data_IF_527612297260
#
_entry.id   IF_527612297260
#
_cell.length_a   1.000
_cell.length_b   1.000
_cell.length_c   1.000
_cell.angle_alpha   90.00
_cell.angle_beta   90.00
_cell.angle_gamma   90.00
#
_symmetry.space_group_name_H-M   'P 1'
#
loop_
_entity.id
_entity.type
_entity.pdbx_description
1 polymer ?
#
# COMPACT_ATOMS: atom_id res chain seq x y z
N UNK A 1 19.74 59.29 -0.95
CA UNK A 1 18.62 59.04 -0.78
C UNK A 1 18.37 57.37 0.11
N UNK A 2 17.75 57.55 1.57
CA UNK A 2 17.83 56.31 2.23
C UNK A 2 16.83 55.49 1.24
N UNK A 3 17.33 54.26 1.32
CA UNK A 3 16.33 53.10 0.59
C UNK A 3 14.80 52.99 0.96
N UNK A 4 13.90 52.70 0.57
CA UNK A 4 12.46 52.48 0.94
C UNK A 4 12.48 50.87 1.80
N UNK A 5 12.06 50.69 2.59
CA UNK A 5 11.80 49.77 3.79
C UNK A 5 12.06 48.68 3.21
N UNK A 6 11.24 48.00 1.81
CA UNK A 6 11.49 46.90 1.43
C UNK A 6 12.46 47.11 0.37
N UNK A 7 12.71 47.75 0.08
CA UNK A 7 14.41 47.75 -0.78
C UNK A 7 15.68 47.40 0.14
N UNK A 8 15.31 47.60 1.53
CA UNK A 8 16.33 47.72 2.63
C UNK A 8 16.39 46.35 2.95
N UNK A 9 15.38 46.19 3.52
CA UNK A 9 14.74 44.21 3.57
C UNK A 9 15.52 43.29 2.57
N UNK A 10 15.25 43.73 1.27
CA UNK A 10 15.72 42.73 0.56
C UNK A 10 17.26 42.74 0.38
N UNK A 11 17.95 43.92 1.07
CA UNK A 11 19.75 44.01 0.20
C UNK A 11 19.45 43.52 1.76
N UNK A 12 19.47 43.71 2.52
CA UNK A 12 19.67 42.61 3.97
C UNK A 12 19.74 40.84 3.87
N UNK A 13 18.17 40.94 3.07
CA UNK A 13 18.64 39.63 2.50
C UNK A 13 19.40 38.75 1.54
N UNK A 14 19.91 39.63 0.67
CA UNK A 14 20.97 39.31 0.15
C UNK A 14 22.40 39.59 0.58
N UNK A 15 22.57 40.07 1.58
CA UNK A 15 24.02 40.29 2.55
C UNK A 15 23.92 39.24 2.83
N UNK A 16 22.96 38.64 3.65
CA UNK A 16 22.94 37.36 4.58
C UNK A 16 23.31 36.33 3.81
N UNK A 17 22.48 35.74 2.48
CA UNK A 17 22.94 34.87 1.47
C UNK A 17 24.32 34.95 1.02
N UNK A 18 24.90 35.81 0.63
CA UNK A 18 26.43 35.85 0.27
C UNK A 18 27.00 35.73 1.22
N UNK A 19 26.44 36.14 2.48
CA UNK A 19 27.77 35.67 3.91
C UNK A 19 27.61 33.93 3.91
N UNK A 20 26.04 33.04 3.80
CA UNK A 20 26.39 31.84 3.74
C UNK A 20 27.26 31.51 2.38
N UNK A 21 27.03 31.81 1.84
CA UNK A 21 27.89 31.37 0.10
C UNK A 21 29.23 31.92 0.49
N UNK A 22 29.88 32.61 1.51
CA UNK A 22 31.13 33.46 1.32
C UNK A 22 31.57 31.98 2.81
N UNK A 23 30.69 31.36 3.94
CA UNK A 23 30.65 30.51 4.73
C UNK A 23 30.92 29.26 4.13
N UNK A 24 30.26 28.74 3.15
CA UNK A 24 30.64 27.39 2.52
C UNK A 24 32.46 27.22 1.86
N UNK A 25 32.87 28.60 1.62
CA UNK A 25 34.61 28.31 0.87
C UNK A 25 34.43 27.09 -0.14
N UNK A 26 35.44 26.71 -0.64
CA UNK A 26 36.11 26.02 -1.41
C UNK A 26 36.24 24.48 -1.40
N UNK A 27 36.09 23.81 -0.23
CA UNK A 27 36.19 22.97 0.36
C UNK A 27 35.67 22.47 2.00
N UNK A 28 34.61 23.15 2.15
CA UNK A 28 34.31 23.14 3.58
C UNK A 28 33.91 21.64 4.08
N UNK A 29 33.74 21.49 5.19
CA UNK A 29 33.98 20.11 6.29
C UNK A 29 32.06 19.68 6.03
N UNK A 30 32.13 18.22 5.76
CA UNK A 30 30.83 18.32 5.86
C UNK A 30 29.65 18.34 6.55
N UNK A 31 30.16 18.61 7.84
CA UNK A 31 29.14 19.04 8.81
C UNK A 31 28.73 20.68 8.28
N UNK A 32 29.48 21.65 8.34
CA UNK A 32 29.14 22.58 7.73
C UNK A 32 28.16 22.77 6.34
N UNK A 33 28.27 21.56 5.46
CA UNK A 33 27.66 21.82 4.12
C UNK A 33 26.62 21.06 4.92
N UNK A 34 26.31 20.41 5.36
CA UNK A 34 24.87 19.77 6.17
C UNK A 34 23.99 20.98 6.66
N UNK A 35 24.40 21.44 7.44
CA UNK A 35 23.81 22.93 8.24
C UNK A 35 23.47 23.66 7.49
N UNK A 36 24.24 24.53 6.42
CA UNK A 36 24.54 24.77 5.57
C UNK A 36 22.82 24.50 4.65
N UNK A 37 22.80 23.31 3.69
CA UNK A 37 21.59 22.84 3.42
C UNK A 37 20.47 23.07 4.29
N UNK A 38 20.40 22.35 5.13
CA UNK A 38 19.28 22.04 6.14
C UNK A 38 18.65 23.59 6.81
N UNK A 39 19.87 24.68 6.97
CA UNK A 39 19.35 25.76 7.05
C UNK A 39 18.47 26.52 5.87
N UNK A 40 18.80 26.77 4.47
CA UNK A 40 18.76 26.97 3.28
C UNK A 40 17.19 26.45 2.65
N UNK A 41 17.19 24.97 3.19
CA UNK A 41 15.97 24.11 3.32
C UNK A 41 14.68 25.03 3.89
N UNK A 42 15.05 25.00 5.40
CA UNK A 42 13.96 25.73 6.08
C UNK A 42 13.56 27.04 5.42
N UNK A 43 14.78 27.87 5.29
CA UNK A 43 14.62 29.37 4.72
C UNK A 43 13.86 29.44 3.48
N UNK A 44 14.05 28.41 2.58
CA UNK A 44 13.32 28.49 1.31
C UNK A 44 11.54 28.32 1.30
N UNK A 45 11.32 27.81 2.73
CA UNK A 45 9.98 27.85 3.33
C UNK A 45 9.16 28.94 3.42
N UNK A 46 10.36 29.69 4.25
CA UNK A 46 9.83 30.85 4.86
C UNK A 46 9.92 32.23 4.21
N UNK A 47 10.93 32.17 2.76
CA UNK A 47 10.97 32.52 1.40
C UNK A 47 9.33 32.73 1.13
N UNK A 48 9.10 31.39 0.74
CA UNK A 48 8.25 31.13 -0.05
C UNK A 48 6.61 31.42 0.38
N UNK A 49 6.62 31.37 2.22
CA UNK A 49 5.77 32.02 2.48
C UNK A 49 5.49 33.22 3.04
N UNK A 50 6.79 34.14 3.01
CA UNK A 50 6.75 35.83 2.40
C UNK A 50 6.20 36.20 1.48
N UNK A 51 6.86 35.89 -0.07
CA UNK A 51 6.09 35.60 -1.16
C UNK A 51 5.02 35.72 -1.28
N UNK A 52 4.23 34.79 -0.53
CA UNK A 52 2.95 34.21 -0.98
C UNK A 52 1.64 35.42 -0.16
N UNK A 53 2.87 35.54 1.17
CA UNK A 53 2.11 36.42 2.12
C UNK A 53 2.03 38.25 1.11
N UNK A 54 3.06 38.55 0.36
CA UNK A 54 3.11 39.89 0.06
C UNK A 54 2.31 39.92 -1.56
N UNK A 55 1.72 39.03 -2.09
CA UNK A 55 0.83 38.67 -3.40
C UNK A 55 0.03 38.84 -2.94
N UNK A 56 -0.92 39.83 -3.96
CA UNK A 56 -1.77 40.25 -3.80
C UNK A 56 -2.61 39.34 -4.29
N UNK A 57 -3.01 38.38 -5.32
CA UNK A 57 -3.13 37.22 -5.68
C UNK A 57 -2.46 36.02 -5.22
N UNK A 58 -3.39 35.63 -4.64
CA UNK A 58 -3.31 34.41 -3.70
C UNK A 58 -3.06 33.11 -4.69
N UNK A 59 -2.08 32.52 -4.36
CA UNK A 59 -1.26 30.67 -4.76
C UNK A 59 -2.21 29.87 -4.36
N UNK A 60 -2.99 29.34 -5.21
CA UNK A 60 -3.31 28.06 -4.68
C UNK A 60 -2.59 27.20 -3.78
N UNK A 61 -3.34 26.51 -2.58
CA UNK A 61 -2.72 25.71 -1.97
C UNK A 61 -1.56 24.43 -2.02
N UNK A 62 -1.82 24.01 -3.27
CA UNK A 62 -1.67 23.13 -4.64
C UNK A 62 -1.74 23.14 -5.87
N UNK A 63 -1.43 22.31 -6.74
CA UNK A 63 -1.59 21.92 -7.75
C UNK A 63 -2.06 20.78 -8.26
N UNK A 64 -3.06 20.48 -9.06
CA UNK A 64 -3.24 18.87 -10.09
C UNK A 64 -2.71 18.71 -11.05
N UNK A 65 -1.69 17.95 -10.70
CA UNK A 65 -1.06 16.96 -11.62
C UNK A 65 -1.62 15.66 -11.64
N UNK A 66 -1.92 15.49 -12.97
CA UNK A 66 -2.36 14.47 -13.33
C UNK A 66 -1.98 13.06 -13.61
N UNK A 67 -0.43 13.40 -14.09
CA UNK A 67 0.62 12.90 -14.20
C UNK A 67 1.39 12.52 -12.64
N UNK A 68 1.07 13.07 -11.39
CA UNK A 68 1.64 12.69 -10.46
C UNK A 68 1.28 11.09 -10.26
N UNK A 69 2.00 10.37 -9.93
CA UNK A 69 2.04 8.86 -9.35
C UNK A 69 0.98 8.98 -7.93
N UNK A 70 1.29 9.50 -7.56
CA UNK A 70 0.46 10.19 -6.26
C UNK A 70 -1.71 10.24 -6.64
N UNK A 71 -1.32 11.08 -7.52
CA UNK A 71 -3.13 11.20 -8.03
C UNK A 71 -3.30 10.16 -8.85
N UNK A 72 -2.15 9.63 -10.06
CA UNK A 72 -2.60 8.35 -10.57
C UNK A 72 -3.30 7.24 -9.88
N UNK A 73 -2.59 7.16 -8.63
CA UNK A 73 -2.95 5.54 -7.65
C UNK A 73 -4.21 5.88 -6.94
N UNK A 74 -4.70 7.35 -6.94
CA UNK A 74 -5.97 7.73 -6.14
C UNK A 74 -6.62 7.35 -7.15
N UNK A 75 -6.61 7.95 -8.46
CA UNK A 75 -7.46 8.30 -9.33
C UNK A 75 -8.00 6.10 -9.93
N UNK A 76 -7.47 5.43 -9.80
CA UNK A 76 -7.01 3.99 -10.22
C UNK A 76 -8.13 4.01 -9.25
N UNK A 77 -7.49 4.14 -7.87
CA UNK A 77 -8.32 3.42 -6.66
C UNK A 77 -9.91 3.91 -6.67
N UNK A 78 -10.39 4.89 -6.91
CA UNK A 78 -11.29 5.13 -6.70
C UNK A 78 -12.33 4.07 -7.87
N UNK A 79 -11.23 4.11 -9.05
CA UNK A 79 -12.02 3.17 -10.23
C UNK A 79 -12.54 1.85 -10.12
N UNK A 80 -11.32 1.45 -9.40
CA UNK A 80 -11.60 0.03 -8.87
C UNK A 80 -12.65 0.02 -7.58
N UNK A 81 -13.10 0.88 -6.51
CA UNK A 81 -13.89 0.86 -6.05
C UNK A 81 -15.54 0.82 -6.56
N UNK A 82 -15.83 1.31 -7.86
CA UNK A 82 -16.50 1.44 -8.52
C UNK A 82 -17.04 0.38 -9.17
N UNK A 83 -16.27 -0.80 -9.04
CA UNK A 83 -16.19 -1.70 -9.85
C UNK A 83 -17.50 -2.62 -8.98
N UNK A 84 -18.21 -3.73 -9.51
CA UNK A 84 -19.27 -4.56 -8.86
C UNK A 84 -18.19 -5.50 -8.22
N UNK A 85 -18.64 -5.90 -6.58
CA UNK A 85 -18.31 -7.01 -5.90
C UNK A 85 -18.92 -8.04 -6.66
N UNK A 86 -17.69 -9.21 -7.20
CA UNK A 86 -18.12 -10.08 -7.64
C UNK A 86 -17.64 -11.48 -6.68
N UNK A 87 -18.10 -12.64 -6.55
CA UNK A 87 -17.57 -14.08 -5.91
C UNK A 87 -16.64 -14.02 -6.13
N UNK A 88 -15.24 -14.64 -5.36
CA UNK A 88 -14.32 -15.04 -5.99
C UNK A 88 -14.21 -16.50 -6.66
N UNK A 89 -15.15 -17.29 -6.23
CA UNK A 89 -15.43 -18.25 -6.97
C UNK A 89 -16.08 -18.36 -8.16
N UNK A 90 -16.74 -17.22 -8.60
CA UNK A 90 -17.50 -16.99 -9.74
C UNK A 90 -16.25 -16.34 -10.74
N UNK A 91 -15.50 -15.93 -10.38
CA UNK A 91 -14.03 -15.32 -11.67
C UNK A 91 -14.18 -16.12 -12.61
N UNK A 92 -14.73 -15.34 -13.93
CA UNK A 92 -14.23 -16.08 -15.36
C UNK A 92 -13.33 -15.35 -16.21
N UNK A 93 -12.48 -16.11 -17.12
CA UNK A 93 -11.41 -16.12 -17.98
C UNK A 93 -11.46 -14.38 -18.87
N UNK A 94 -10.79 -13.74 -18.47
CA UNK A 94 -10.97 -12.56 -18.82
C UNK A 94 -9.92 -11.67 -19.54
N UNK A 95 -9.11 -11.01 -20.73
CA UNK A 95 -8.60 -10.07 -20.84
C UNK A 95 -8.20 -9.34 -20.21
N UNK A 96 -6.43 -8.65 -20.22
CA UNK A 96 -6.20 -7.63 -19.47
C UNK A 96 -5.44 -7.81 -18.41
N UNK A 97 -4.43 -6.62 -17.50
CA UNK A 97 -3.62 -6.79 -16.53
C UNK A 97 -4.43 -5.61 -15.70
N UNK A 98 -3.99 -5.64 -14.24
CA UNK A 98 -4.18 -4.73 -13.41
C UNK A 98 -4.48 -4.78 -12.08
N UNK A 99 -5.08 -4.29 -11.47
CA UNK A 99 -5.38 -4.58 -9.66
C UNK A 99 -6.71 -5.31 -9.57
N UNK A 100 -6.24 -5.92 -7.97
CA UNK A 100 -7.50 -6.64 -7.52
C UNK A 100 -7.56 -6.16 -6.13
N UNK A 101 -9.04 -6.10 -5.22
CA UNK A 101 -8.98 -6.37 -3.94
C UNK A 101 -9.62 -7.59 -3.74
N UNK A 102 -9.64 -8.37 -2.60
CA UNK A 102 -10.13 -9.53 -2.26
C UNK A 102 -10.94 -8.81 -0.65
N UNK A 103 -12.00 -9.28 -0.68
CA UNK A 103 -13.18 -8.74 0.98
C UNK A 103 -13.75 -9.82 1.30
N UNK A 104 -14.15 -10.36 2.88
CA UNK A 104 -14.24 -11.03 3.13
C UNK A 104 -15.77 -10.75 3.69
N UNK A 105 -16.01 -12.03 3.60
CA UNK A 105 -18.23 -11.69 4.25
C UNK A 105 -18.33 -12.81 5.24
N UNK A 106 -17.35 -13.83 5.79
CA UNK A 106 -17.44 -15.25 6.93
C UNK A 106 -17.85 -14.16 7.79
N UNK A 107 -17.49 -15.93 8.66
CA UNK A 107 -17.95 -15.71 10.26
C UNK A 107 -16.21 -16.16 10.90
N UNK A 108 -15.05 -16.05 10.41
CA UNK A 108 -14.02 -16.85 10.58
C UNK A 108 -13.18 -15.33 11.45
N UNK A 109 -13.67 -16.56 12.93
CA UNK A 109 -12.91 -14.97 13.98
C UNK A 109 -11.83 -14.54 13.67
N UNK A 110 -10.69 -14.58 13.30
CA UNK A 110 -9.56 -13.72 12.99
C UNK A 110 -10.41 -12.56 12.23
N UNK A 111 -11.27 -12.57 10.97
CA UNK A 111 -11.38 -11.50 10.06
C UNK A 111 -12.79 -11.09 10.23
N UNK A 112 -13.39 -11.20 11.32
CA UNK A 112 -14.52 -10.49 12.44
C UNK A 112 -14.78 -9.23 12.02
N UNK A 113 -13.85 -8.35 12.17
CA UNK A 113 -14.35 -6.90 12.21
C UNK A 113 -14.27 -6.58 10.71
N UNK A 114 -13.54 -7.29 9.65
CA UNK A 114 -13.27 -6.46 7.95
C UNK A 114 -14.54 -7.49 7.72
N UNK A 115 -15.12 -8.62 8.41
CA UNK A 115 -16.90 -8.60 7.64
C UNK A 115 -17.07 -8.06 6.59
N UNK A 116 -17.74 -7.87 5.80
CA UNK A 116 -19.00 -6.89 5.24
C UNK A 116 -18.62 -5.79 5.11
N UNK A 117 -17.57 -5.31 5.47
CA UNK A 117 -16.81 -4.24 5.21
C UNK A 117 -16.67 -3.80 3.79
N UNK A 118 -16.21 -2.50 3.33
CA UNK A 118 -14.85 -2.00 2.15
C UNK A 118 -13.70 -1.99 2.62
N UNK A 119 -13.43 -2.77 3.46
CA UNK A 119 -12.06 -3.07 3.74
C UNK A 119 -11.16 -4.22 3.12
N UNK A 120 -10.38 -4.31 2.49
CA UNK A 120 -10.13 -5.65 1.58
C UNK A 120 -9.53 -6.12 2.78
N UNK A 121 -8.97 -7.79 2.41
CA UNK A 121 -8.60 -8.79 3.41
C UNK A 121 -7.39 -8.54 2.86
N UNK A 122 -7.00 -8.49 1.01
CA UNK A 122 -5.92 -8.28 0.39
C UNK A 122 -5.97 -7.55 -0.85
N UNK A 123 -5.14 -6.95 -1.00
CA UNK A 123 -5.13 -6.38 -2.48
C UNK A 123 -3.79 -6.57 -3.28
N UNK A 124 -3.37 -6.72 -4.62
CA UNK A 124 -2.69 -7.56 -5.17
C UNK A 124 -2.85 -6.53 -6.83
N UNK A 125 -1.74 -6.97 -7.36
CA UNK A 125 -1.92 -6.38 -9.13
C UNK A 125 -1.45 -7.92 -9.66
N UNK A 126 -1.47 -7.78 -11.09
CA UNK A 126 -1.39 -8.67 -12.00
C UNK A 126 -0.28 -7.70 -13.34
N UNK A 127 0.51 -7.89 -13.46
CA UNK A 127 1.62 -7.51 -14.51
C UNK A 127 1.11 -7.65 -15.75
N UNK A 128 1.11 -7.18 -16.94
CA UNK A 128 0.64 -7.49 -18.25
C UNK A 128 1.77 -8.78 -19.04
N UNK A 129 1.24 -9.81 -20.01
CA UNK A 129 2.35 -10.38 -20.42
C UNK A 129 3.33 -10.16 -21.57
N UNK A 130 3.31 -8.79 -21.49
CA UNK A 130 4.25 -8.03 -22.36
C UNK A 130 4.37 -6.99 -21.72
N UNK A 131 4.98 -5.90 -21.08
CA UNK A 131 5.49 -4.59 -20.42
C UNK A 131 5.30 -3.47 -21.24
N UNK A 132 5.50 -3.69 -22.56
CA UNK A 132 4.99 -2.79 -23.73
C UNK A 132 3.59 -3.03 -24.19
N UNK A 133 2.87 -3.59 -23.59
CA UNK A 133 1.63 -3.89 -23.87
C UNK A 133 0.40 -3.10 -24.31
N UNK A 134 -0.57 -2.44 -25.32
CA UNK A 134 -1.04 -1.47 -25.75
C UNK A 134 -2.41 -1.64 -25.78
N UNK A 135 -2.33 -3.29 -25.22
CA UNK A 135 -4.39 -3.58 -25.51
C UNK A 135 -4.18 -4.53 -24.53
N UNK A 136 -5.51 -5.04 -24.02
CA UNK A 136 -5.93 -5.74 -23.32
C UNK A 136 -5.60 -7.24 -23.47
N UNK A 137 -5.74 -7.68 -24.99
CA UNK A 137 -5.32 -9.01 -25.95
C UNK A 137 -3.66 -9.13 -25.73
N UNK A 138 -3.39 -8.07 -25.55
CA UNK A 138 -1.77 -7.98 -25.43
C UNK A 138 -1.07 -8.33 -24.12
N UNK A 139 -1.98 -7.63 -23.29
CA UNK A 139 -1.65 -8.07 -21.72
C UNK A 139 -1.90 -9.60 -21.43
N UNK A 140 -2.62 -9.98 -22.13
CA UNK A 140 -3.11 -11.55 -21.67
C UNK A 140 -4.11 -11.58 -20.86
N UNK A 141 -4.70 -13.21 -20.05
CA UNK A 141 -5.33 -13.14 -19.39
C UNK A 141 -5.11 -12.91 -18.06
N UNK A 142 -4.25 -12.00 -17.27
CA UNK A 142 -3.16 -12.23 -16.00
C UNK A 142 -3.93 -12.26 -15.20
N UNK A 143 -4.64 -10.56 -15.01
CA UNK A 143 -5.53 -10.20 -13.63
C UNK A 143 -6.19 -11.50 -13.17
N UNK A 144 -6.87 -12.35 -14.12
CA UNK A 144 -7.91 -13.19 -13.99
C UNK A 144 -7.32 -14.46 -13.30
N UNK A 145 -5.77 -15.09 -14.08
CA UNK A 145 -5.30 -15.91 -13.79
C UNK A 145 -5.27 -15.66 -12.28
N UNK A 146 -4.00 -14.35 -11.87
CA UNK A 146 -3.85 -13.96 -10.27
C UNK A 146 -4.63 -13.97 -9.28
N UNK A 147 -6.22 -14.16 -9.62
CA UNK A 147 -7.43 -14.30 -8.82
C UNK A 147 -7.59 -15.23 -8.60
N UNK A 148 -7.70 -16.39 -9.66
CA UNK A 148 -7.95 -17.62 -10.00
C UNK A 148 -6.91 -18.52 -9.07
N UNK A 149 -5.83 -17.97 -8.92
CA UNK A 149 -4.46 -18.96 -8.29
C UNK A 149 -5.01 -18.60 -6.52
N UNK A 150 -5.11 -17.33 -6.26
CA UNK A 150 -5.61 -16.88 -5.01
C UNK A 150 -7.01 -17.76 -4.38
N UNK A 151 -7.61 -17.91 -5.39
CA UNK A 151 -9.39 -18.77 -4.90
C UNK A 151 -8.35 -19.79 -5.40
N UNK A 152 -7.54 -20.49 -5.68
CA UNK A 152 -7.40 -21.90 -5.47
C UNK A 152 -6.52 -22.45 -4.25
N UNK A 153 -5.63 -21.22 -3.55
CA UNK A 153 -5.29 -21.09 -2.65
C UNK A 153 -5.98 -21.18 -1.22
N UNK A 154 -7.22 -20.64 -1.11
CA UNK A 154 -7.92 -20.32 -0.37
C UNK A 154 -8.79 -21.58 -0.54
N UNK A 155 -9.39 -22.52 -1.69
CA UNK A 155 -9.88 -23.61 -1.70
C UNK A 155 -9.07 -24.56 -1.25
N UNK A 156 -7.77 -24.62 -0.93
CA UNK A 156 -6.93 -26.07 -0.75
C UNK A 156 -6.91 -25.56 0.84
N UNK A 157 -6.91 -24.72 1.74
CA UNK A 157 -7.07 -24.26 3.10
C UNK A 157 -8.67 -25.05 3.16
N UNK A 158 -9.34 -24.21 2.69
CA UNK A 158 -10.80 -25.07 2.86
C UNK A 158 -10.89 -26.12 2.95
N UNK A 159 -10.39 -27.20 1.98
CA UNK A 159 -10.28 -28.59 1.99
C UNK A 159 -9.69 -29.29 3.17
N UNK A 160 -9.18 -28.64 4.11
CA UNK A 160 -8.18 -29.04 4.95
C UNK A 160 -9.00 -28.63 6.49
N UNK A 161 -10.59 -28.44 6.19
CA UNK A 161 -11.41 -28.31 7.38
C UNK A 161 -11.12 -29.38 8.51
N UNK A 162 -11.41 -30.71 7.46
CA UNK A 162 -11.56 -31.71 8.71
C UNK A 162 -9.97 -32.13 9.53
N UNK A 163 -9.09 -31.89 8.75
CA UNK A 163 -7.74 -31.76 9.71
C UNK A 163 -7.43 -30.90 10.33
N UNK A 164 -7.98 -30.21 10.62
CA UNK A 164 -7.42 -28.96 11.28
C UNK A 164 -7.06 -28.48 12.61
N UNK A 165 -6.19 -28.40 12.88
CA UNK A 165 -5.79 -28.44 14.55
C UNK A 165 -6.63 -27.72 15.85
N UNK A 166 -6.74 -28.17 17.21
CA UNK A 166 -7.39 -27.43 17.97
C UNK A 166 -6.71 -26.00 18.35
N UNK A 167 -8.00 -24.72 17.98
CA UNK A 167 -7.80 -23.56 18.19
C UNK A 167 -7.76 -23.05 16.92
N UNK A 168 -7.70 -23.48 15.61
CA UNK A 168 -8.06 -22.99 14.28
C UNK A 168 -9.41 -23.07 13.61
N UNK A 169 -9.90 -22.43 12.94
CA UNK A 169 -11.16 -22.10 12.23
C UNK A 169 -11.37 -22.70 10.45
N UNK A 170 -11.62 -23.11 10.17
CA UNK A 170 -11.99 -23.04 8.65
C UNK A 170 -12.16 -22.06 7.94
N UNK A 171 -11.38 -21.51 7.01
CA UNK A 171 -11.90 -20.95 6.25
C UNK A 171 -12.73 -21.42 4.87
N UNK A 172 -13.58 -20.25 4.17
CA UNK A 172 -14.52 -21.08 2.96
C UNK A 172 -13.96 -20.07 2.01
N UNK A 173 -13.79 -20.40 0.71
CA UNK A 173 -14.15 -19.60 -0.82
C UNK A 173 -15.22 -19.07 -0.98
N UNK A 174 -16.66 -19.11 -0.48
CA UNK A 174 -17.84 -18.58 -0.43
C UNK A 174 -17.80 -17.32 -0.16
N UNK A 175 -17.12 -17.17 1.22
CA UNK A 175 -16.82 -15.92 1.75
C UNK A 175 -16.25 -15.15 0.72
N UNK A 176 -15.79 -15.28 0.18
CA UNK A 176 -14.51 -14.23 -0.95
C UNK A 176 -15.40 -13.32 -1.62
N UNK A 177 -15.29 -12.41 -1.44
CA UNK A 177 -15.73 -11.24 -2.87
C UNK A 177 -14.55 -10.33 -3.13
N UNK A 178 -14.50 -9.82 -4.87
CA UNK A 178 -13.50 -9.02 -5.32
C UNK A 178 -13.96 -8.49 -5.92
N UNK A 179 -13.19 -7.00 -6.12
CA UNK A 179 -13.19 -6.34 -7.24
C UNK A 179 -12.29 -6.21 -8.19
N UNK A 180 -11.82 -5.92 -8.74
CA UNK A 180 -11.18 -6.10 -10.20
C UNK A 180 -11.34 -4.92 -11.30
N UNK A 181 -10.14 -4.40 -11.65
CA UNK A 181 -10.13 -3.31 -12.31
C UNK A 181 -8.58 -3.83 -13.37
N UNK A 182 -8.88 -3.72 -15.02
CA UNK A 182 -7.84 -4.15 -15.75
C UNK A 182 -7.73 -2.48 -16.22
N UNK A 183 -6.41 -2.29 -16.02
CA UNK A 183 -5.75 -1.23 -16.37
C UNK A 183 -4.62 -0.66 -17.36
N UNK A 184 -4.50 0.44 -17.91
CA UNK A 184 -3.50 0.87 -18.72
C UNK A 184 -1.61 0.01 -18.00
N UNK A 185 -1.06 -0.50 -18.71
CA UNK A 185 0.19 -0.81 -18.55
C UNK A 185 0.61 0.32 -17.61
N UNK A 186 1.61 -0.16 -16.75
CA UNK A 186 2.46 0.71 -15.33
C UNK A 186 1.23 1.25 -14.03
N UNK A 187 -0.21 1.64 -14.50
CA UNK A 187 -0.92 2.10 -13.76
C UNK A 187 -0.88 1.18 -12.83
N UNK A 188 -0.75 0.69 -12.52
CA UNK A 188 -0.70 -0.93 -11.18
C UNK A 188 -0.29 -0.97 -10.43
N UNK A 189 1.14 -0.70 -10.64
CA UNK A 189 2.19 0.02 -9.66
C UNK A 189 1.88 0.47 -8.56
N UNK A 190 1.07 1.83 -9.49
CA UNK A 190 0.57 2.99 -8.43
C UNK A 190 -0.37 2.86 -7.76
N UNK A 191 -1.20 1.86 -8.28
CA UNK A 191 -2.91 1.46 -7.60
C UNK A 191 -2.48 0.84 -6.59
N UNK A 192 -1.72 -0.55 -6.83
CA UNK A 192 -1.27 -1.45 -5.74
C UNK A 192 -1.05 -0.46 -4.40
N UNK A 193 0.51 0.24 -4.61
CA UNK A 193 0.34 0.70 -3.24
C UNK A 193 -0.03 1.28 -2.47
N UNK A 194 -0.89 2.61 -3.35
CA UNK A 194 -2.00 3.15 -2.79
C UNK A 194 -2.93 2.73 -2.22
N UNK A 195 -3.51 1.59 -2.48
CA UNK A 195 -4.92 0.59 -1.79
C UNK A 195 -3.81 -0.20 -0.65
N UNK A 196 -2.51 -0.82 -0.85
CA UNK A 196 -2.12 -1.44 0.31
C UNK A 196 -2.21 0.03 1.59
N UNK A 197 -1.96 0.75 1.47
CA UNK A 197 -1.17 2.48 2.19
C UNK A 197 -2.58 2.69 2.88
N UNK A 198 -4.13 2.97 1.52
CA UNK A 198 -5.09 3.26 2.59
C UNK A 198 -6.03 2.12 3.10
N UNK A 199 -5.66 0.79 2.95
CA UNK A 199 -6.70 0.40 3.75
C UNK A 199 -5.74 -0.60 4.53
N UNK A 200 -4.21 -0.89 4.58
CA UNK A 200 -3.67 -2.16 5.23
C UNK A 200 -4.01 -3.10 5.42
N UNK A 201 -4.48 -4.10 4.29
CA UNK A 201 -5.32 -5.50 4.70
C UNK A 201 -4.01 -6.28 5.10
N UNK A 202 -4.74 -7.26 5.92
CA UNK A 202 -4.16 -8.07 6.70
C UNK A 202 -3.55 -9.05 6.34
N UNK A 203 -3.52 -9.47 5.42
CA UNK A 203 -3.04 -10.71 4.04
C UNK A 203 -1.64 -10.39 3.38
N UNK A 204 -1.60 -8.39 3.48
CA UNK A 204 -0.43 -8.23 2.30
C UNK A 204 1.04 -8.09 3.39
N UNK A 205 1.90 -8.58 2.87
CA UNK A 205 3.20 -8.50 3.64
C UNK A 205 3.83 -7.41 4.29
N UNK A 206 2.97 -5.95 3.84
CA UNK A 206 3.11 -4.73 4.38
C UNK A 206 2.72 -4.35 5.28
N UNK A 207 1.43 -4.99 5.83
CA UNK A 207 1.05 -4.62 7.17
C UNK A 207 1.88 -5.69 8.13
N UNK A 208 2.55 -6.85 8.02
CA UNK A 208 2.89 -7.72 8.90
C UNK A 208 1.75 -8.48 9.88
N UNK A 209 1.02 -8.10 9.33
CA UNK A 209 -0.10 -9.01 10.37
C UNK A 209 -0.39 -10.64 10.07
N UNK A 210 -0.78 -11.09 9.01
CA UNK A 210 -0.71 -12.36 8.42
C UNK A 210 -0.71 -12.50 6.61
N UNK A 211 1.01 -12.67 6.66
CA UNK A 211 1.10 -12.58 5.04
C UNK A 211 1.52 -14.07 4.77
N UNK A 212 1.60 -14.21 3.65
CA UNK A 212 2.27 -15.23 2.83
C UNK A 212 1.25 -15.90 1.86
N UNK A 213 0.41 -15.43 1.67
CA UNK A 213 -0.98 -16.07 0.77
C UNK A 213 -0.82 -16.05 -0.38
N UNK A 214 0.40 -15.17 -0.67
CA UNK A 214 0.82 -15.23 -2.34
C UNK A 214 1.81 -15.89 -2.60
N UNK A 215 2.35 -16.92 -1.56
CA UNK A 215 3.69 -17.29 -1.36
C UNK A 215 3.48 -18.53 -2.33
N UNK A 216 4.68 -18.68 -3.21
CA UNK A 216 4.92 -20.63 -4.04
C UNK A 216 5.47 -21.04 -3.17
N UNK A 217 5.92 -22.33 -3.22
CA UNK A 217 6.31 -23.59 -2.61
C UNK A 217 7.42 -23.20 -3.42
N UNK A 218 8.61 -23.40 -2.54
CA UNK A 218 9.56 -23.69 -2.81
C UNK A 218 10.50 -25.52 -1.72
N UNK A 219 11.18 -25.85 -2.71
CA UNK A 219 11.30 -27.12 -1.81
C UNK A 219 11.77 -26.70 -0.62
N UNK A 220 11.45 -27.55 0.07
CA UNK A 220 11.47 -27.87 2.01
C UNK A 220 12.87 -27.94 2.19
N UNK A 221 14.04 -28.32 0.81
CA UNK A 221 15.69 -28.22 1.18
C UNK A 221 15.94 -27.36 1.46
N UNK A 222 15.56 -25.86 1.04
CA UNK A 222 15.85 -24.97 1.28
C UNK A 222 15.93 -24.16 2.63
N UNK A 223 17.15 -24.32 3.35
CA UNK A 223 17.76 -24.42 4.93
C UNK A 223 17.16 -23.17 6.14
N UNK A 224 16.18 -22.24 4.78
CA UNK A 224 15.86 -21.33 6.04
C UNK A 224 14.35 -20.82 5.82
N UNK A 225 13.27 -21.55 5.02
CA UNK A 225 11.96 -21.16 4.63
C UNK A 225 11.09 -21.53 5.99
N UNK A 226 10.45 -20.48 6.65
CA UNK A 226 9.10 -20.50 8.12
C UNK A 226 7.93 -21.23 7.27
N UNK A 227 7.06 -21.81 8.30
CA UNK A 227 5.61 -21.77 7.36
C UNK A 227 5.07 -19.99 7.75
N UNK A 228 4.60 -19.57 6.53
CA UNK A 228 4.17 -18.02 6.88
C UNK A 228 3.10 -17.98 7.95
N UNK A 229 2.61 -16.89 8.53
CA UNK A 229 1.37 -16.20 9.31
C UNK A 229 0.26 -17.16 8.60
N UNK A 230 -0.11 -17.22 7.14
CA UNK A 230 -1.28 -17.67 6.34
C UNK A 230 -1.36 -18.91 6.65
N UNK A 231 -0.08 -19.50 6.51
CA UNK A 231 -0.20 -21.06 6.81
C UNK A 231 -0.18 -21.43 7.97
N UNK A 232 0.35 -20.35 8.75
CA UNK A 232 -0.22 -21.15 10.16
C UNK A 232 -1.28 -21.16 10.64
N UNK A 233 -2.29 -20.02 10.23
CA UNK A 233 -3.86 -19.80 10.41
C UNK A 233 -4.67 -20.36 9.29
N UNK A 234 -3.96 -21.04 8.30
CA UNK A 234 -4.51 -21.74 7.27
C UNK A 234 -3.78 -22.84 6.21
N UNK A 235 -4.33 -23.71 7.34
CA UNK A 235 -3.42 -24.99 6.85
C UNK A 235 -3.98 -25.63 5.61
N UNK A 236 -3.07 -26.14 4.98
CA UNK A 236 -3.73 -27.02 3.73
C UNK A 236 -2.65 -26.83 2.19
N UNK A 237 -1.96 -26.30 1.99
CA UNK A 237 -0.99 -25.91 1.60
C UNK A 237 -0.02 -27.44 1.79
N UNK A 238 0.18 -28.40 0.73
CA UNK A 238 1.26 -29.38 1.16
C UNK A 238 2.55 -29.03 0.94
N UNK A 239 3.36 -28.08 0.34
CA UNK A 239 4.36 -27.53 0.63
C UNK A 239 4.84 -26.73 2.16
N UNK A 240 3.63 -26.45 2.41
CA UNK A 240 3.45 -25.52 4.09
C UNK A 240 2.90 -26.60 4.79
N UNK A 241 2.65 -27.91 4.79
CA UNK A 241 2.39 -28.75 6.17
C UNK A 241 3.69 -29.97 6.57
N UNK A 242 5.25 -29.64 5.94
CA UNK A 242 6.37 -30.29 6.15
C UNK A 242 6.44 -29.86 8.08
N UNK A 243 6.48 -31.01 8.82
CA UNK A 243 6.99 -30.97 9.71
C UNK A 243 8.13 -30.23 10.49
N UNK A 244 9.32 -30.33 9.39
CA UNK A 244 10.74 -29.23 9.32
C UNK A 244 10.58 -27.66 9.72
N UNK A 245 8.92 -27.27 8.81
CA UNK A 245 8.92 -26.03 9.23
C UNK A 245 8.80 -25.31 10.16
N UNK A 246 9.45 -24.50 10.75
CA UNK A 246 8.69 -23.95 12.20
C UNK A 246 7.79 -22.93 11.60
N UNK A 247 6.94 -22.30 12.25
CA UNK A 247 6.26 -21.20 12.63
C UNK A 247 6.95 -19.90 12.75
N UNK A 248 6.55 -18.99 11.34
CA UNK A 248 6.98 -17.81 11.67
C UNK A 248 6.73 -16.72 12.84
N UNK A 249 5.48 -17.16 13.34
CA UNK A 249 4.31 -16.44 14.26
C UNK A 249 3.64 -16.91 14.93
N UNK A 250 3.49 -17.29 15.75
CA UNK A 250 2.52 -18.07 16.26
C UNK A 250 1.14 -17.70 16.28
N UNK A 251 -0.07 -18.67 16.13
CA UNK A 251 -1.94 -17.79 15.90
C UNK A 251 -2.23 -17.06 17.08
N UNK A 252 -1.86 -17.00 18.00
CA UNK A 252 -2.26 -16.01 19.04
C UNK A 252 -1.69 -14.71 18.57
N UNK A 253 -0.25 -14.85 18.10
CA UNK A 253 0.43 -13.37 17.55
C UNK A 253 0.05 -12.56 16.95
N UNK A 254 -0.19 -13.50 15.52
CA UNK A 254 -1.18 -13.46 14.30
C UNK A 254 -2.84 -13.01 14.95
N UNK A 255 -3.25 -13.19 15.53
CA UNK A 255 -4.68 -12.67 15.87
C UNK A 255 -4.47 -11.04 17.02
N UNK A 256 -3.57 -11.10 17.97
CA UNK A 256 -3.03 -9.89 18.38
C UNK A 256 -2.94 -8.58 17.36
N UNK A 257 -1.97 -9.03 16.15
CA UNK A 257 -1.25 -8.33 14.99
C UNK A 257 -2.57 -7.56 14.07
N UNK A 258 -3.66 -8.55 13.71
CA UNK A 258 -4.80 -8.13 13.07
C UNK A 258 -5.29 -7.65 13.81
N UNK A 259 -5.52 -7.58 15.00
CA UNK A 259 -6.52 -6.56 16.21
C UNK A 259 -5.47 -5.34 15.99
N UNK A 260 -5.04 -5.21 16.34
CA UNK A 260 -3.80 -3.70 16.14
C UNK A 260 -4.07 -3.25 15.16
N UNK A 261 -3.88 -3.78 14.06
CA UNK A 261 -3.99 -3.24 12.53
C UNK A 261 -5.46 -3.08 12.44
N UNK A 262 -6.65 -3.52 12.88
CA UNK A 262 -8.14 -3.14 13.18
C UNK A 262 -8.07 -2.26 14.11
N UNK A 263 -7.67 -1.99 14.91
CA UNK A 263 -7.59 -0.44 15.83
C UNK A 263 -7.34 0.52 15.42
N UNK A 264 -5.96 0.41 14.73
CA UNK A 264 -4.95 1.24 14.06
C UNK A 264 -5.93 1.95 12.82
N UNK A 265 -6.19 1.12 12.18
CA UNK A 265 -6.95 1.10 10.80
C UNK A 265 -8.28 0.64 11.10
N UNK A 266 -9.49 1.41 11.81
CA UNK A 266 -10.53 0.75 11.18
C UNK A 266 -11.34 0.39 9.93
N UNK A 267 -11.50 -0.73 9.94
CA UNK A 267 -12.86 -1.30 8.59
C UNK A 267 -13.34 -0.19 8.32
N UNK A 268 -13.84 0.39 7.38
CA UNK A 268 -14.85 1.39 6.43
C UNK A 268 -15.76 0.51 5.78
N UNK A 269 -16.96 1.35 6.61
CA UNK A 269 -17.98 0.24 6.13
C UNK A 269 -18.98 1.37 5.41
N UNK A 270 -18.94 2.39 5.49
CA UNK A 270 -19.77 3.09 4.53
C UNK A 270 -19.17 3.30 3.00
N UNK A 271 -19.87 2.89 2.11
CA UNK A 271 -19.33 2.95 0.87
C UNK A 271 -19.11 4.50 0.25
N UNK A 272 -20.40 5.54 0.43
CA UNK A 272 -20.54 6.87 0.39
C UNK A 272 -19.12 7.47 0.82
N UNK A 273 -19.09 7.03 2.54
CA UNK A 273 -17.73 7.94 3.34
C UNK A 273 -16.78 7.17 2.71
N UNK A 274 -16.51 6.09 2.00
CA UNK A 274 -15.13 5.94 1.67
C UNK A 274 -15.07 6.69 0.27
N UNK A 275 -15.87 7.02 -0.45
CA UNK A 275 -15.38 7.42 -1.80
C UNK A 275 -15.15 8.67 -1.42
N UNK A 276 -16.21 9.62 -0.65
CA UNK A 276 -15.51 11.13 -0.11
C UNK A 276 -14.47 11.52 0.71
N UNK A 277 -13.83 10.20 1.54
CA UNK A 277 -12.82 10.01 1.69
C UNK A 277 -11.27 10.32 0.69
N UNK A 278 -11.75 9.55 -0.11
CA UNK A 278 -10.90 9.38 -1.26
C UNK A 278 -11.17 10.55 -2.36
N UNK A 279 -12.07 11.11 -2.17
CA UNK A 279 -12.31 12.49 -2.76
C UNK A 279 -11.65 13.73 -2.59
N UNK A 280 -11.54 13.78 -1.23
CA UNK A 280 -10.75 14.70 0.12
C UNK A 280 -9.43 14.94 -0.73
N UNK A 281 -8.58 14.04 -1.16
CA UNK A 281 -6.86 14.33 -2.14
C UNK A 281 -6.98 15.16 -2.96
N UNK A 282 -8.48 15.56 -3.36
CA UNK A 282 -8.36 16.08 -4.59
C UNK A 282 -8.41 17.28 -4.50
N UNK A 283 -9.22 17.77 -3.08
CA UNK A 283 -9.31 19.10 -2.87
C UNK A 283 -8.03 19.90 -2.56
N UNK A 284 -7.47 20.85 -3.42
CA UNK A 284 -7.21 21.62 -3.37
C UNK A 284 -7.25 22.89 -2.01
N UNK A 285 -8.35 23.16 -1.30
CA UNK A 285 -7.88 24.18 -0.14
C UNK A 285 -8.06 23.73 1.03
N UNK A 286 -7.92 21.82 1.09
CA UNK A 286 -7.76 21.67 2.03
C UNK A 286 -6.38 21.50 2.67
N UNK A 287 -5.90 21.55 3.75
CA UNK A 287 -4.03 21.46 3.62
C UNK A 287 -3.73 19.92 3.45
N UNK A 288 -2.66 19.68 2.90
CA UNK A 288 -2.08 18.42 2.90
C UNK A 288 -2.00 17.52 3.26
N UNK A 289 -3.14 16.41 3.06
CA UNK A 289 -3.30 15.24 4.49
C UNK A 289 -1.84 14.57 4.34
N UNK A 290 -1.32 14.52 5.86
CA UNK A 290 -0.57 14.33 6.04
C UNK A 290 -0.19 12.66 5.66
N UNK A 291 0.38 11.80 4.88
CA UNK A 291 0.86 10.41 4.54
C UNK A 291 0.72 9.88 5.80
N UNK A 292 -0.02 9.02 6.27
CA UNK A 292 -0.07 8.43 7.14
C UNK A 292 0.88 7.07 6.93
N UNK A 293 2.18 7.56 6.77
CA UNK A 293 3.05 6.69 6.30
C UNK A 293 3.85 5.63 6.89
N UNK A 294 3.63 5.44 7.88
CA UNK A 294 3.91 3.96 8.93
C UNK A 294 3.31 2.95 8.97
N UNK A 295 3.37 1.51 8.86
CA UNK A 295 2.46 0.73 8.70
C UNK A 295 2.39 0.53 10.13
N UNK A 296 1.03 -0.13 10.54
CA UNK A 296 0.32 -0.37 11.64
C UNK A 296 1.26 -1.55 12.70
N UNK A 297 2.49 -2.21 11.99
CA UNK A 297 3.40 -3.08 12.84
C UNK A 297 4.72 -2.67 12.50
N UNK A 298 4.93 -1.04 12.08
CA UNK A 298 6.45 -0.65 11.77
C UNK A 298 7.42 -1.43 12.55
N UNK A 299 7.24 -0.86 13.78
CA UNK A 299 8.53 -2.24 14.95
C UNK A 299 8.28 -3.45 15.20
N UNK A 300 7.31 -4.68 14.43
CA UNK A 300 7.11 -5.75 14.37
C UNK A 300 7.87 -6.46 13.34
N UNK A 301 8.73 -7.88 13.63
CA UNK A 301 9.67 -8.15 12.77
C UNK A 301 8.05 -9.00 11.33
N UNK A 302 8.67 -8.51 10.11
CA UNK A 302 8.00 -8.63 9.44
C UNK A 302 8.52 -9.90 8.12
N UNK A 303 8.20 -10.24 7.24
CA UNK A 303 8.55 -11.02 6.05
C UNK A 303 10.05 -10.89 5.87
N UNK A 304 10.93 -12.24 5.89
CA UNK A 304 12.04 -11.61 5.36
C UNK A 304 12.23 -11.26 3.96
N UNK A 305 13.40 -10.49 3.29
CA UNK A 305 12.94 -10.68 1.47
C UNK A 305 13.02 -11.99 0.78
N UNK A 306 13.26 -12.75 0.80
CA UNK A 306 12.60 -14.19 0.10
C UNK A 306 11.08 -14.41 0.45
N UNK A 307 10.57 -14.05 1.97
CA UNK A 307 9.33 -14.25 2.35
C UNK A 307 8.15 -13.32 2.00
N UNK A 308 8.41 -12.47 1.75
CA UNK A 308 7.42 -11.27 1.38
C UNK A 308 6.85 -11.35 -0.37
N UNK A 309 7.52 -12.79 -0.61
CA UNK A 309 7.06 -13.05 -2.41
C UNK A 309 7.97 -11.46 -3.24
N UNK A 310 9.21 -12.51 -4.23
CA UNK A 310 9.63 -11.39 -5.20
C UNK A 310 8.73 -10.68 -6.20
N UNK A 311 9.24 -9.65 -6.46
CA UNK A 311 8.58 -9.01 -7.68
C UNK A 311 8.15 -10.18 -8.55
N UNK A 312 6.78 -10.52 -8.88
CA UNK A 312 6.36 -11.11 -9.90
C UNK A 312 7.38 -11.56 -11.19
N UNK A 313 8.15 -11.95 -11.33
CA UNK A 313 8.76 -12.23 -13.08
C UNK A 313 7.28 -12.64 -14.11
#
# INVERSE_FOLDING_TARGET
MALSPDRAAIKALNEALDAVLAAAGDNPPQAVVRRIREGLAAHAGAVESARSASDPIRMPSGTFDPSDPKVVGRMVSLALLAQPLVRLADIRPSYGSGVYAIYYTGDHPLYAGIAGSETPIYVGKADPANDDASTTREQGAKLTARLLEHAGTIATAAGYAGQLPEGLHPIRLEDFLSRRLVCATNAQLVAEKHLIRTFWPVWNAETKACWGMSKHGDAASTRANKRSPWDVVHPGRQWALDERLVNSIEPGEIAERIAATLERVPPRRDHAELLEEMLRGFRQDEGAEADQGEAPMADASGPSEEEAGGPDE
#
